data_IF_050820978191
#
_entry.id   IF_050820978191
#
_cell.length_a   1.000
_cell.length_b   1.000
_cell.length_c   1.000
_cell.angle_alpha   90.00
_cell.angle_beta   90.00
_cell.angle_gamma   90.00
#
_symmetry.space_group_name_H-M   'P 1'
#
loop_
_entity.id
_entity.type
_entity.pdbx_description
1 polymer ?
#
# COMPACT_ATOMS: atom_id res chain seq x y z
N UNK A 1 3.78 -21.41 -5.81
CA UNK A 1 2.97 -20.71 -5.76
C UNK A 1 2.10 -19.55 -7.33
N UNK A 2 3.57 -19.28 -8.08
CA UNK A 2 2.94 -18.97 -9.69
C UNK A 2 2.29 -19.45 -10.28
N UNK A 3 2.36 -20.88 -10.62
CA UNK A 3 1.52 -22.09 -11.12
C UNK A 3 0.28 -22.15 -10.52
N UNK A 4 0.10 -22.31 -9.51
CA UNK A 4 -0.93 -21.88 -8.51
C UNK A 4 -1.86 -21.04 -9.19
N UNK A 5 -1.37 -19.74 -9.05
CA UNK A 5 -1.96 -18.60 -9.62
C UNK A 5 -2.49 -18.63 -10.88
N UNK A 6 -1.28 -18.82 -11.75
CA UNK A 6 -1.47 -18.86 -13.04
C UNK A 6 -3.06 -20.13 -13.76
N UNK A 7 -3.14 -21.51 -12.73
CA UNK A 7 -3.69 -21.88 -12.72
C UNK A 7 -5.78 -21.44 -12.29
N UNK A 8 -5.20 -20.55 -11.73
CA UNK A 8 -6.62 -20.11 -11.12
C UNK A 8 -7.77 -20.15 -11.92
N UNK A 9 -8.89 -20.19 -11.63
CA UNK A 9 -10.04 -19.88 -12.33
C UNK A 9 -9.99 -18.60 -13.42
N UNK A 10 -11.19 -18.40 -14.42
CA UNK A 10 -11.19 -17.22 -14.85
C UNK A 10 -11.61 -16.21 -13.34
N UNK A 11 -10.86 -14.76 -13.60
CA UNK A 11 -10.82 -13.84 -12.44
C UNK A 11 -12.28 -13.15 -13.51
N UNK A 12 -13.16 -12.53 -12.62
CA UNK A 12 -14.27 -11.53 -12.86
C UNK A 12 -14.08 -10.82 -13.35
N UNK A 13 -14.39 -10.02 -14.43
CA UNK A 13 -14.11 -9.12 -15.66
C UNK A 13 -14.16 -7.54 -14.80
N UNK A 14 -14.72 -7.45 -13.41
CA UNK A 14 -14.91 -6.28 -12.16
C UNK A 14 -14.15 -6.34 -11.48
N UNK A 15 -13.07 -7.24 -11.58
CA UNK A 15 -11.99 -7.63 -10.65
C UNK A 15 -10.49 -7.50 -10.72
N UNK A 16 -9.50 -6.92 -9.97
CA UNK A 16 -8.23 -6.66 -10.50
C UNK A 16 -7.29 -7.47 -9.41
N UNK A 17 -6.67 -8.16 -9.73
CA UNK A 17 -5.81 -9.25 -8.97
C UNK A 17 -4.34 -8.76 -9.10
N UNK A 18 -3.77 -8.07 -7.91
CA UNK A 18 -2.64 -7.82 -7.42
C UNK A 18 -1.41 -8.76 -6.43
N UNK A 19 -0.35 -9.22 -6.66
CA UNK A 19 -0.23 -9.78 -6.22
C UNK A 19 1.58 -9.34 -5.57
N UNK A 20 1.57 -9.29 -4.35
CA UNK A 20 2.87 -8.32 -3.59
C UNK A 20 3.86 -9.59 -3.28
N UNK A 21 4.88 -9.10 -3.26
CA UNK A 21 6.21 -9.94 -3.33
C UNK A 21 7.53 -9.57 -2.91
N UNK A 22 8.28 -9.84 -2.24
CA UNK A 22 9.65 -9.62 -2.32
C UNK A 22 10.39 -8.60 -3.54
N UNK A 23 11.12 -8.23 -3.11
CA UNK A 23 12.43 -7.49 -4.53
C UNK A 23 13.12 -8.35 -5.07
N UNK A 24 13.49 -9.71 -4.56
CA UNK A 24 14.73 -10.05 -5.29
C UNK A 24 13.40 -11.83 -6.18
N UNK A 25 12.03 -11.55 -6.31
CA UNK A 25 11.01 -11.91 -6.75
C UNK A 25 10.20 -11.43 -7.77
N UNK A 26 10.49 -10.07 -7.77
CA UNK A 26 9.31 -9.64 -8.66
C UNK A 26 9.57 -9.54 -10.33
N UNK A 27 10.99 -9.32 -10.57
CA UNK A 27 11.48 -9.88 -11.96
C UNK A 27 10.66 -11.32 -12.68
N UNK A 28 10.74 -12.12 -11.73
CA UNK A 28 10.46 -13.59 -11.89
C UNK A 28 8.88 -13.61 -12.18
N UNK A 29 8.07 -12.78 -10.90
CA UNK A 29 6.58 -12.97 -11.10
C UNK A 29 6.05 -12.19 -12.18
N UNK A 30 6.95 -10.94 -12.69
CA UNK A 30 6.04 -10.11 -13.88
C UNK A 30 6.56 -10.59 -15.52
N UNK A 31 7.30 -12.17 -15.16
CA UNK A 31 7.50 -12.46 -16.52
C UNK A 31 6.99 -14.02 -16.13
N UNK A 32 6.26 -13.95 -15.02
CA UNK A 32 5.67 -15.60 -15.15
C UNK A 32 4.02 -15.89 -14.85
N UNK A 33 3.74 -14.56 -14.33
CA UNK A 33 2.30 -14.09 -14.59
C UNK A 33 1.65 -14.28 -15.47
N UNK A 34 0.25 -14.39 -15.45
CA UNK A 34 -0.22 -14.74 -16.55
C UNK A 34 -0.46 -13.08 -16.53
N UNK A 35 -1.76 -12.72 -18.06
CA UNK A 35 -1.80 -11.14 -18.50
C UNK A 35 -2.70 -10.47 -17.22
N UNK A 36 -3.55 -11.36 -16.71
CA UNK A 36 -4.48 -10.60 -15.53
C UNK A 36 -4.28 -10.50 -14.22
N UNK A 37 -2.93 -10.94 -13.64
CA UNK A 37 -2.67 -10.70 -12.51
C UNK A 37 -0.70 -9.85 -12.43
N UNK A 38 -1.29 -8.69 -11.86
CA UNK A 38 0.01 -8.23 -11.56
C UNK A 38 0.70 -8.22 -10.68
N UNK A 39 2.15 -7.76 -10.93
CA UNK A 39 3.02 -8.19 -9.82
C UNK A 39 3.11 -6.74 -9.39
N UNK A 40 3.19 -6.66 -7.50
CA UNK A 40 3.45 -5.36 -6.85
C UNK A 40 4.84 -5.12 -6.24
N UNK A 41 5.42 -3.86 -5.73
CA UNK A 41 6.70 -4.03 -4.99
C UNK A 41 5.80 -4.05 -3.29
N UNK A 42 6.49 -4.78 -2.54
CA UNK A 42 6.31 -4.61 -1.21
C UNK A 42 6.61 -3.11 -0.70
N UNK A 43 7.44 -2.57 -1.31
CA UNK A 43 7.46 -0.87 -0.66
C UNK A 43 8.37 -0.83 -1.94
N UNK A 44 8.56 1.01 -1.98
CA UNK A 44 9.48 1.45 -2.87
C UNK A 44 10.48 2.54 -2.22
N UNK A 45 11.37 3.00 -2.83
CA UNK A 45 12.80 3.59 -2.07
C UNK A 45 12.26 5.72 -1.88
N UNK A 46 12.56 5.90 -0.59
CA UNK A 46 12.10 7.49 -0.35
C UNK A 46 12.33 8.27 -1.30
N UNK A 47 13.61 7.97 -2.63
CA UNK A 47 14.16 8.87 -3.27
C UNK A 47 13.70 8.54 -4.47
N UNK A 48 13.16 9.53 -5.53
CA UNK A 48 12.89 9.00 -6.74
C UNK A 48 14.67 9.18 -7.83
N UNK A 49 14.00 9.00 -8.91
CA UNK A 49 15.14 8.51 -9.96
C UNK A 49 16.46 7.69 -9.93
N UNK A 50 17.40 7.78 -10.30
CA UNK A 50 18.24 6.85 -10.69
C UNK A 50 19.37 7.18 -9.93
N UNK A 51 20.70 6.67 -9.23
CA UNK A 51 22.01 7.20 -8.53
C UNK A 51 22.29 6.86 -7.01
N UNK A 52 22.44 7.40 -6.28
CA UNK A 52 23.08 6.80 -5.23
C UNK A 52 22.57 6.50 -3.83
N UNK A 53 21.95 5.74 -4.14
CA UNK A 53 20.61 4.83 -3.43
C UNK A 53 21.32 3.15 -3.35
N UNK A 54 22.07 2.88 -2.71
CA UNK A 54 22.84 1.37 -3.31
C UNK A 54 21.44 0.57 -1.97
N UNK A 55 21.34 -0.43 -2.71
CA UNK A 55 20.11 -1.33 -2.45
C UNK A 55 18.31 -0.64 -1.88
N UNK A 56 18.27 -0.16 -2.56
CA UNK A 56 17.21 0.88 -2.27
C UNK A 56 17.00 0.66 -4.14
N UNK A 57 15.13 0.68 -4.13
CA UNK A 57 14.56 0.47 -5.16
C UNK A 57 13.57 1.86 -5.19
N UNK A 58 13.97 2.73 -6.36
CA UNK A 58 13.46 3.85 -6.99
C UNK A 58 12.14 3.57 -7.95
N UNK A 59 11.12 4.05 -7.76
CA UNK A 59 9.62 4.02 -8.60
C UNK A 59 10.11 4.02 -9.90
N UNK A 60 11.32 4.58 -10.75
CA UNK A 60 11.69 4.36 -11.78
C UNK A 60 11.91 3.48 -11.66
N UNK A 61 13.14 2.89 -11.30
CA UNK A 61 13.59 1.48 -11.48
C UNK A 61 12.36 0.66 -11.39
N UNK A 62 11.13 0.78 -10.98
CA UNK A 62 10.15 -0.29 -10.70
C UNK A 62 9.34 -0.22 -11.92
N UNK A 63 8.98 0.78 -12.36
CA UNK A 63 8.40 0.78 -13.92
C UNK A 63 8.87 0.53 -14.58
N UNK A 64 10.72 0.94 -14.95
CA UNK A 64 11.73 0.22 -15.93
C UNK A 64 11.19 -1.40 -15.91
N UNK A 65 11.62 -1.88 -14.97
CA UNK A 65 11.24 -3.70 -14.93
C UNK A 65 9.87 -4.10 -14.89
N UNK A 66 9.01 -2.70 -15.31
CA UNK A 66 7.16 -3.51 -15.83
C UNK A 66 6.55 -3.88 -14.67
N UNK A 67 6.86 -2.76 -13.68
CA UNK A 67 6.21 -3.31 -11.83
C UNK A 67 5.51 -1.72 -11.44
N UNK A 68 3.97 -1.99 -12.10
CA UNK A 68 3.17 -1.19 -12.11
C UNK A 68 2.59 -0.51 -10.93
N UNK A 69 2.77 -1.53 -9.73
CA UNK A 69 2.15 -1.51 -8.64
C UNK A 69 2.74 -1.56 -7.69
N UNK A 70 2.68 -0.76 -6.25
CA UNK A 70 3.42 -0.88 -4.93
C UNK A 70 3.08 -0.69 -4.02
N UNK A 71 2.91 -1.12 -2.61
CA UNK A 71 2.31 -1.00 -1.12
C UNK A 71 3.13 0.55 -0.60
N UNK A 72 2.79 1.11 -0.29
CA UNK A 72 3.36 1.84 0.56
C UNK A 72 3.25 2.51 2.06
N UNK A 73 3.45 2.58 3.41
CA UNK A 73 3.25 2.33 4.34
C UNK A 73 2.72 1.21 5.05
N UNK A 74 2.97 0.35 4.92
CA UNK A 74 2.45 -0.75 4.86
C UNK A 74 3.70 -1.40 7.11
N UNK A 75 2.39 -2.05 8.05
CA UNK A 75 2.58 -1.17 9.58
C UNK A 75 4.08 -1.97 9.47
N UNK A 76 4.75 -3.17 9.11
CA UNK A 76 6.00 -3.76 9.02
C UNK A 76 6.92 -2.08 9.15
N UNK A 77 7.06 -1.80 7.71
CA UNK A 77 7.62 -0.58 7.72
C UNK A 77 7.35 0.70 8.70
N UNK A 78 6.49 1.24 8.97
CA UNK A 78 6.10 2.15 10.08
C UNK A 78 6.71 1.58 11.55
N UNK A 79 6.64 0.18 11.69
CA UNK A 79 7.52 -0.30 13.31
C UNK A 79 9.25 -0.23 13.02
N UNK A 80 8.95 -0.71 11.23
CA UNK A 80 10.85 -0.95 11.47
C UNK A 80 11.28 -1.98 11.58
N UNK A 81 12.50 -2.52 11.19
CA UNK A 81 12.87 -3.86 11.20
C UNK A 81 14.50 -3.35 12.73
N UNK A 82 13.80 -2.85 13.84
CA UNK A 82 15.51 -2.82 14.84
C UNK A 82 15.87 -1.62 14.46
N UNK A 83 15.56 -0.65 13.56
CA UNK A 83 15.61 0.92 13.47
C UNK A 83 14.74 1.56 13.36
N UNK A 84 14.97 3.00 13.15
CA UNK A 84 13.69 4.15 12.79
C UNK A 84 12.42 2.87 11.50
N UNK A 85 11.66 3.14 12.16
CA UNK A 85 10.13 3.10 11.16
C UNK A 85 10.06 3.87 10.38
N UNK A 86 9.21 4.09 8.92
CA UNK A 86 8.92 5.25 8.80
C UNK A 86 7.51 5.70 9.34
N UNK A 87 7.91 7.27 9.38
CA UNK A 87 6.34 8.36 9.73
C UNK A 87 5.31 8.15 8.52
N UNK A 88 4.16 9.10 8.91
CA UNK A 88 3.36 9.31 7.80
C UNK A 88 4.30 10.40 6.91
N UNK A 89 5.31 10.65 7.18
CA UNK A 89 5.61 12.21 6.26
C UNK A 89 6.35 10.97 4.77
N UNK A 90 7.04 10.28 5.80
CA UNK A 90 8.23 9.48 4.87
C UNK A 90 6.80 8.50 3.52
N UNK A 91 5.56 8.24 4.08
CA UNK A 91 4.83 7.55 3.36
C UNK A 91 4.61 8.59 2.27
N UNK A 92 4.45 9.60 2.72
CA UNK A 92 3.17 10.28 1.82
C UNK A 92 4.44 10.58 0.27
N UNK A 93 5.68 10.87 0.90
CA UNK A 93 7.04 10.97 -0.40
C UNK A 93 6.85 10.21 -0.96
N UNK A 94 7.16 8.85 -0.90
CA UNK A 94 7.21 7.73 -0.88
C UNK A 94 5.71 7.35 -2.01
N UNK A 95 4.52 7.50 -1.45
CA UNK A 95 3.09 7.57 -2.30
C UNK A 95 3.58 8.26 -3.48
N UNK A 96 4.02 9.91 -3.07
CA UNK A 96 4.02 10.49 -4.49
C UNK A 96 5.11 10.56 -5.57
N UNK A 97 6.13 10.23 -5.47
CA UNK A 97 7.44 9.64 -5.81
C UNK A 97 6.47 8.40 -7.19
N UNK A 98 5.93 7.39 -6.80
CA UNK A 98 5.34 5.92 -6.76
C UNK A 98 4.49 7.04 -8.36
N UNK A 99 3.63 7.82 -7.64
CA UNK A 99 2.49 8.25 -8.94
C UNK A 99 3.17 9.00 -9.64
N UNK A 100 4.07 9.91 -9.32
CA UNK A 100 4.65 10.79 -10.17
C UNK A 100 5.35 9.82 -11.98
N UNK A 101 6.25 8.57 -10.86
CA UNK A 101 6.99 7.79 -11.75
C UNK A 101 5.72 7.03 -12.63
N UNK A 102 4.36 7.03 -12.39
CA UNK A 102 3.40 6.34 -13.08
C UNK A 102 2.80 5.03 -12.49
N UNK A 103 3.44 4.76 -11.25
CA UNK A 103 2.24 3.42 -10.57
C UNK A 103 1.27 3.87 -10.18
N UNK A 104 1.07 3.12 -9.53
CA UNK A 104 -1.15 2.63 -8.70
C UNK A 104 -0.16 2.37 -7.07
N UNK A 105 -0.70 2.56 -6.56
CA UNK A 105 -0.14 2.73 -4.91
C UNK A 105 -1.14 2.10 -4.36
N UNK A 106 -0.88 1.12 -3.54
CA UNK A 106 -1.81 0.44 -1.98
C UNK A 106 -1.04 0.72 -1.08
N UNK A 107 -1.63 2.17 -0.75
CA UNK A 107 -0.97 2.65 0.81
C UNK A 107 -2.19 2.27 2.12
N UNK A 108 -1.19 1.61 2.78
CA UNK A 108 -1.22 0.96 4.02
C UNK A 108 -1.34 2.00 5.23
N UNK A 109 -2.96 1.33 5.80
CA UNK A 109 -3.03 2.82 6.77
C UNK A 109 -3.52 1.45 8.15
N UNK A 110 -3.72 1.56 9.52
CA UNK A 110 -4.11 1.43 10.57
C UNK A 110 -3.82 1.97 11.42
N UNK A 111 -4.35 1.51 12.82
CA UNK A 111 -4.35 1.69 14.14
C UNK A 111 -3.51 0.52 14.94
N UNK A 112 -2.47 0.75 16.17
CA UNK A 112 -2.29 -0.28 16.93
C UNK A 112 -3.32 -0.63 18.33
N UNK A 113 -3.23 -1.70 18.65
CA UNK A 113 -4.47 -2.09 19.74
C UNK A 113 -4.85 -1.20 20.72
N UNK A 114 -4.31 -0.58 21.50
CA UNK A 114 -3.96 0.59 22.24
C UNK A 114 -4.99 1.60 21.88
N UNK A 115 -4.75 2.07 20.21
CA UNK A 115 -5.99 3.20 19.76
C UNK A 115 -6.96 2.37 19.64
N UNK A 116 -7.41 0.94 19.27
CA UNK A 116 -8.86 0.41 19.04
C UNK A 116 -9.33 0.22 20.02
N UNK A 117 -8.78 0.34 21.36
CA UNK A 117 -9.25 0.08 22.76
C UNK A 117 -9.53 1.88 23.14
N UNK A 118 -8.52 2.50 22.85
CA UNK A 118 -9.22 3.95 23.27
C UNK A 118 -10.58 4.55 22.93
N UNK A 119 -10.60 3.86 21.88
CA UNK A 119 -11.48 4.79 20.48
C UNK A 119 -11.23 5.55 19.18
N UNK A 120 -9.61 5.42 19.20
CA UNK A 120 -8.98 6.26 18.29
C UNK A 120 -8.33 5.94 17.01
N UNK A 121 -9.39 4.95 16.60
CA UNK A 121 -9.26 4.51 15.26
C UNK A 121 -8.92 5.41 14.29
N UNK A 122 -10.28 6.07 13.81
CA UNK A 122 -9.92 7.05 12.72
C UNK A 122 -9.22 8.38 13.06
N UNK A 123 -9.04 8.18 13.93
CA UNK A 123 -7.49 9.57 14.84
C UNK A 123 -6.85 9.14 13.93
N UNK A 124 -6.22 7.75 13.61
CA UNK A 124 -5.07 7.46 13.40
C UNK A 124 -4.86 7.52 11.77
N UNK A 125 -5.86 6.63 11.78
CA UNK A 125 -6.34 6.81 9.97
C UNK A 125 -6.56 8.15 9.57
N UNK A 126 -6.98 9.43 9.88
CA UNK A 126 -6.84 10.49 9.73
C UNK A 126 -5.75 11.05 9.64
N UNK A 127 -5.09 11.24 10.34
CA UNK A 127 -3.44 11.41 10.39
C UNK A 127 -2.65 10.60 9.28
N UNK A 128 -2.49 9.38 9.02
CA UNK A 128 -1.74 8.71 8.25
C UNK A 128 -2.62 8.88 6.87
N UNK A 129 -3.69 9.46 6.49
CA UNK A 129 -4.53 9.15 5.47
C UNK A 129 -3.92 11.49 4.94
N UNK A 130 -4.13 12.02 6.10
CA UNK A 130 -3.63 13.51 5.94
C UNK A 130 -1.97 13.88 5.79
N UNK A 131 -1.38 12.89 6.04
CA UNK A 131 0.13 12.75 5.25
C UNK A 131 0.26 12.55 3.74
N UNK A 132 -0.64 11.41 3.16
CA UNK A 132 -0.36 11.12 2.17
C UNK A 132 -1.70 12.30 0.92
N UNK A 133 -2.19 13.04 1.41
CA UNK A 133 -3.03 13.93 0.97
C UNK A 133 -2.55 15.18 0.78
N UNK A 134 -1.63 15.45 1.55
CA UNK A 134 -0.84 16.80 1.75
C UNK A 134 0.81 16.30 0.75
N UNK A 135 0.90 15.47 0.30
CA UNK A 135 1.86 14.86 -0.78
C UNK A 135 0.94 15.20 -1.88
N UNK A 136 0.04 14.64 -2.23
CA UNK A 136 -0.52 14.28 -3.28
C UNK A 136 -1.75 15.16 -4.19
N UNK A 137 -1.81 15.72 -5.26
CA UNK A 137 -2.67 16.55 -5.95
C UNK A 137 -4.07 15.71 -6.37
N UNK A 138 -5.42 16.60 -6.37
CA UNK A 138 -6.18 15.53 -6.29
C UNK A 138 -6.18 14.51 -7.33
N UNK A 139 -5.76 14.79 -8.71
CA UNK A 139 -5.56 14.25 -9.90
C UNK A 139 -4.87 13.09 -9.92
N UNK A 140 -3.83 12.78 -8.50
CA UNK A 140 -3.69 11.65 -8.25
C UNK A 140 -4.12 10.61 -7.50
N UNK A 141 -5.06 10.87 -6.97
CA UNK A 141 -6.06 9.91 -6.53
C UNK A 141 -6.50 8.75 -7.34
N UNK A 142 -7.11 8.70 -8.46
CA UNK A 142 -7.12 7.89 -9.32
C UNK A 142 -6.07 6.79 -9.57
N UNK A 143 -4.98 6.49 -9.12
CA UNK A 143 -3.78 5.64 -8.90
C UNK A 143 -3.83 5.22 -7.56
N UNK A 144 -4.41 5.63 -6.46
CA UNK A 144 -4.48 5.53 -5.07
C UNK A 144 -5.34 4.15 -4.87
N UNK A 145 -5.51 3.34 -3.95
CA UNK A 145 -5.55 2.47 -3.50
C UNK A 145 -5.76 2.22 -1.81
N UNK A 146 -6.99 2.60 -0.67
CA UNK A 146 -6.27 2.62 0.69
C UNK A 146 -6.56 1.13 1.28
N UNK A 147 -5.54 0.61 1.71
CA UNK A 147 -5.41 -0.80 2.52
C UNK A 147 -5.72 -0.25 3.44
N UNK A 148 -6.78 -0.57 4.46
CA UNK A 148 -6.69 -0.56 5.60
C UNK A 148 -5.90 -1.98 6.41
N UNK A 149 -5.16 -1.92 7.20
CA UNK A 149 -4.49 -2.82 8.05
C UNK A 149 -5.04 -2.80 9.70
N UNK A 150 -5.72 -3.77 9.85
CA UNK A 150 -5.85 -3.84 12.00
C UNK A 150 -4.99 -4.44 12.23
N UNK A 151 -3.89 -3.15 12.40
CA UNK A 151 -2.49 -3.36 12.86
C UNK A 151 -2.66 -4.73 14.11
N UNK A 152 -3.65 -4.59 14.95
CA UNK A 152 -3.79 -5.31 16.62
C UNK A 152 -4.37 -6.53 16.41
N UNK A 153 -4.88 -7.00 14.94
CA UNK A 153 -4.81 -8.46 14.41
C UNK A 153 -3.91 -9.01 13.99
N UNK A 154 -2.98 -8.11 13.59
CA UNK A 154 -1.63 -9.12 12.99
C UNK A 154 -1.02 -9.97 13.90
N UNK A 155 -0.67 -11.26 13.73
CA UNK A 155 0.49 -11.83 14.77
C UNK A 155 0.18 -12.00 16.34
N UNK A 156 -1.19 -11.38 16.66
CA UNK A 156 -1.63 -10.99 17.73
C UNK A 156 -2.57 -12.63 18.72
N UNK A 157 -2.90 -13.04 17.86
CA UNK A 157 -3.85 -14.03 17.68
C UNK A 157 -4.98 -13.64 17.79
N UNK A 158 -5.75 -12.58 18.10
CA UNK A 158 -6.88 -11.48 17.89
C UNK A 158 -7.43 -11.70 16.34
N UNK A 159 -8.47 -11.25 16.51
CA UNK A 159 -8.85 -11.51 15.12
C UNK A 159 -9.95 -10.87 14.78
N UNK A 160 -10.23 -9.39 13.64
CA UNK A 160 -10.94 -8.42 13.18
C UNK A 160 -12.25 -9.35 12.45
N UNK A 161 -13.37 -9.09 13.26
CA UNK A 161 -14.47 -9.41 12.41
C UNK A 161 -14.74 -8.98 11.46
N UNK A 162 -15.54 -9.09 10.24
CA UNK A 162 -15.89 -8.61 9.22
C UNK A 162 -16.86 -7.31 9.34
N UNK A 163 -17.53 -6.99 10.59
CA UNK A 163 -18.25 -6.07 10.87
C UNK A 163 -17.13 -4.96 11.06
N UNK A 164 -16.25 -5.52 12.01
CA UNK A 164 -15.73 -4.48 12.45
C UNK A 164 -14.21 -3.54 11.53
N UNK A 165 -13.97 -4.64 10.48
CA UNK A 165 -13.69 -3.94 9.08
C UNK A 165 -14.76 -3.40 8.26
N UNK A 166 -15.85 -3.43 8.19
CA UNK A 166 -16.48 -2.76 7.71
C UNK A 166 -17.07 -1.72 7.77
N UNK A 167 -16.88 -1.37 9.47
CA UNK A 167 -17.48 -0.38 10.20
C UNK A 167 -16.31 1.04 9.91
N UNK A 168 -14.87 0.44 9.76
CA UNK A 168 -13.89 1.10 9.90
C UNK A 168 -13.75 1.79 8.11
N UNK A 169 -13.55 0.40 7.31
CA UNK A 169 -13.76 1.19 5.66
C UNK A 169 -14.88 1.97 5.46
N UNK A 170 -15.84 2.16 5.98
CA UNK A 170 -17.02 3.30 6.25
C UNK A 170 -16.64 4.42 6.20
N UNK A 171 -16.09 4.54 7.57
CA UNK A 171 -15.44 5.57 8.03
C UNK A 171 -14.38 6.18 6.90
N UNK A 172 -13.28 5.49 6.76
CA UNK A 172 -12.33 5.81 5.92
C UNK A 172 -13.20 6.63 4.73
N UNK A 173 -13.99 5.65 4.06
CA UNK A 173 -14.73 6.32 2.85
C UNK A 173 -15.35 7.66 2.88
N UNK A 174 -15.85 8.15 4.30
CA UNK A 174 -16.63 8.77 4.63
C UNK A 174 -15.65 9.91 4.74
N UNK A 175 -14.61 9.77 5.40
CA UNK A 175 -13.61 10.84 4.78
C UNK A 175 -12.74 11.02 3.87
N UNK A 176 -12.73 10.40 3.02
CA UNK A 176 -12.02 10.13 1.37
C UNK A 176 -12.94 11.31 0.72
N UNK A 177 -14.03 11.19 0.88
CA UNK A 177 -15.35 11.88 0.21
C UNK A 177 -15.40 13.16 0.79
N UNK A 178 -15.19 13.67 2.25
CA UNK A 178 -15.26 14.50 2.45
C UNK A 178 -13.73 15.77 2.43
N UNK A 179 -12.85 14.92 1.97
CA UNK A 179 -11.25 15.49 1.93
C UNK A 179 -10.68 15.59 0.60
N UNK A 180 -10.92 14.75 0.04
CA UNK A 180 -10.58 14.62 -1.90
C UNK A 180 -11.95 14.68 -2.66
N UNK A 181 -11.27 15.83 -3.30
CA UNK A 181 -12.97 16.44 -4.10
C UNK A 181 -12.05 15.66 -5.46
N UNK A 182 -13.09 15.01 -6.06
CA UNK A 182 -13.42 14.39 -7.11
C UNK A 182 -13.58 15.53 -8.47
#
# INVERSE_FOLDING_TARGET
MIDVLNAAGPFSANSEVVIAGPAIHLANMTSSFRPEISACAEDVGFKSGYGAMTGEMSAEMLVDSKIHWTLTGHSERRVGFGYDGENSHVVGIKTKNAVDAGMSVMACIGEQLEDRQNGSTMAVCAEQLEAIKAALETGDWKNIVIAYEPVWAIGTGVVATPQQAQDTHAEIRDWLTKNISR
#
